data_IF_302239159191
#
_entry.id   IF_302239159191
#
_cell.length_a   1.000
_cell.length_b   1.000
_cell.length_c   1.000
_cell.angle_alpha   90.00
_cell.angle_beta   90.00
_cell.angle_gamma   90.00
#
_symmetry.space_group_name_H-M   'P 1'
#
loop_
_entity.id
_entity.type
_entity.pdbx_description
1 polymer ?
#
# COMPACT_ATOMS: atom_id res chain seq x y z
N UNK A 1 14.07 -0.01 14.81
CA UNK A 1 12.51 -0.26 14.34
C UNK A 1 12.12 -1.88 14.21
N UNK A 2 10.69 -2.17 14.33
CA UNK A 2 10.79 -3.07 13.22
C UNK A 2 10.39 -3.32 12.09
N UNK A 3 11.07 -3.38 10.95
CA UNK A 3 10.64 -3.61 9.73
C UNK A 3 9.54 -4.65 9.17
N UNK A 4 8.57 -5.18 10.10
CA UNK A 4 7.56 -6.21 9.70
C UNK A 4 6.54 -5.16 9.67
N UNK A 5 5.91 -5.26 8.94
CA UNK A 5 4.86 -4.25 8.65
C UNK A 5 3.47 -4.88 10.31
N UNK A 6 3.58 -3.19 10.36
CA UNK A 6 1.90 -3.76 11.14
C UNK A 6 0.71 -4.78 10.73
N UNK A 7 -0.19 -4.46 11.35
CA UNK A 7 -0.95 -5.70 11.59
C UNK A 7 -1.79 -4.51 10.92
N UNK A 8 -2.35 -3.25 10.73
CA UNK A 8 -3.27 -2.69 9.83
C UNK A 8 -2.87 -2.24 8.78
N UNK A 9 -0.75 -2.10 8.61
CA UNK A 9 -1.12 -2.64 7.18
C UNK A 9 -0.86 -3.98 6.34
N UNK A 10 -0.94 -4.91 6.75
CA UNK A 10 -1.67 -6.02 6.86
C UNK A 10 -2.91 -6.05 6.46
N UNK A 11 -3.68 -5.80 6.60
CA UNK A 11 -5.03 -5.44 6.84
C UNK A 11 -5.70 -4.89 5.07
N UNK A 12 -4.75 -3.66 5.42
CA UNK A 12 -4.95 -2.88 4.28
C UNK A 12 -4.36 -3.40 2.80
N UNK A 13 -3.32 -3.79 2.87
CA UNK A 13 -2.56 -4.84 1.81
C UNK A 13 -3.83 -5.81 1.42
N UNK A 14 -4.12 -6.35 2.08
CA UNK A 14 -4.99 -7.56 2.10
C UNK A 14 -6.86 -6.90 1.62
N UNK A 15 -7.18 -6.04 2.22
CA UNK A 15 -8.47 -5.21 0.96
C UNK A 15 -8.02 -4.63 -0.05
N UNK A 16 -6.45 -4.68 -0.29
CA UNK A 16 -6.08 -3.97 -1.64
C UNK A 16 -6.59 -5.04 -2.74
N UNK A 17 -5.68 -6.25 -2.25
CA UNK A 17 -5.61 -7.32 -3.60
C UNK A 17 -7.50 -7.62 -3.39
N UNK A 18 -8.23 -7.85 -2.49
CA UNK A 18 -9.65 -8.45 -2.38
C UNK A 18 -10.66 -7.33 -3.72
N UNK A 19 -9.99 -5.91 -3.23
CA UNK A 19 -10.62 -4.72 -4.26
C UNK A 19 -10.11 -5.50 -5.98
N UNK A 20 -8.77 -5.58 -5.74
CA UNK A 20 -8.53 -6.07 -7.22
C UNK A 20 -8.82 -7.28 -7.79
N UNK A 21 -8.90 -8.05 -6.88
CA UNK A 21 -9.75 -9.53 -7.41
C UNK A 21 -11.44 -9.36 -7.80
N UNK A 22 -11.93 -8.03 -7.14
CA UNK A 22 -13.22 -7.85 -7.54
C UNK A 22 -13.24 -6.94 -8.69
N UNK A 23 -12.69 -6.29 -8.97
CA UNK A 23 -12.95 -4.93 -9.97
C UNK A 23 -12.04 -5.24 -11.02
N UNK A 24 -10.68 -6.00 -10.87
CA UNK A 24 -9.98 -6.08 -11.72
C UNK A 24 -8.87 -5.05 -12.33
N UNK A 25 -8.94 -3.62 -11.44
CA UNK A 25 -8.49 -2.80 -12.06
C UNK A 25 -7.35 -2.39 -10.18
N UNK A 26 -6.24 -1.62 -10.66
CA UNK A 26 -5.58 -0.76 -10.04
C UNK A 26 -4.21 -1.90 -9.70
N UNK A 27 -3.07 -0.26 -9.39
CA UNK A 27 -1.49 -1.40 -9.18
C UNK A 27 -0.97 -2.43 -10.27
N UNK A 28 0.05 -2.38 -10.75
CA UNK A 28 0.75 -3.18 -11.43
C UNK A 28 1.78 -4.89 -10.57
N UNK A 29 1.42 -5.99 -11.33
CA UNK A 29 2.00 -6.57 -10.70
C UNK A 29 2.94 -6.92 -9.70
N UNK A 30 4.06 -5.48 -9.54
CA UNK A 30 4.74 -4.83 -8.50
C UNK A 30 3.65 -4.56 -7.13
N UNK A 31 2.74 -4.00 -7.52
CA UNK A 31 1.87 -3.47 -6.22
C UNK A 31 1.48 -4.77 -5.57
N UNK A 32 0.69 -5.99 -6.51
CA UNK A 32 0.58 -7.13 -6.08
C UNK A 32 1.65 -8.05 -5.40
N UNK A 33 2.55 -7.92 -6.14
CA UNK A 33 3.34 -8.86 -4.78
C UNK A 33 3.45 -8.29 -3.74
N UNK A 34 3.99 -6.71 -3.18
CA UNK A 34 4.31 -5.80 -2.09
C UNK A 34 3.29 -6.34 -1.15
N UNK A 35 1.87 -6.38 -2.24
CA UNK A 35 0.41 -6.75 -1.06
C UNK A 35 0.66 -8.10 -0.55
N UNK A 36 0.97 -8.97 -1.63
CA UNK A 36 1.43 -10.43 -0.59
C UNK A 36 2.60 -10.70 0.53
N UNK A 37 3.31 -9.82 0.33
CA UNK A 37 4.43 -9.72 1.41
C UNK A 37 3.94 -8.92 2.30
N UNK A 38 3.41 -7.49 2.33
CA UNK A 38 3.06 -6.80 3.46
C UNK A 38 1.39 -7.85 4.10
N UNK A 39 0.64 -8.17 3.80
CA UNK A 39 -0.45 -9.22 4.34
C UNK A 39 0.23 -10.41 5.22
N UNK A 40 1.45 -11.15 4.36
CA UNK A 40 1.74 -12.26 4.78
C UNK A 40 2.95 -11.07 6.07
N UNK A 41 2.98 -9.89 6.64
CA UNK A 41 3.98 -9.19 7.56
C UNK A 41 4.93 -9.95 7.40
N UNK A 42 5.71 -9.93 5.79
CA UNK A 42 7.20 -10.39 6.22
C UNK A 42 8.09 -8.96 6.39
N UNK A 43 8.93 -9.03 6.65
CA UNK A 43 9.52 -7.92 7.23
C UNK A 43 10.53 -7.46 5.64
N UNK A 44 10.63 -6.21 5.62
CA UNK A 44 10.68 -5.21 4.32
C UNK A 44 12.04 -4.92 4.47
N UNK A 45 13.08 -4.91 3.47
CA UNK A 45 14.28 -4.59 3.55
C UNK A 45 14.14 -2.82 3.44
N UNK A 46 15.37 -2.43 3.84
CA UNK A 46 15.50 -0.76 3.37
C UNK A 46 15.09 -0.23 2.56
N UNK A 47 15.89 -1.02 0.94
CA UNK A 47 15.69 -0.39 -0.17
C UNK A 47 13.94 -0.76 -0.36
N UNK A 48 13.25 -1.39 -0.06
CA UNK A 48 11.61 -1.93 0.04
C UNK A 48 10.90 -0.66 0.88
N UNK A 49 11.08 -0.62 1.70
CA UNK A 49 10.95 0.78 2.74
C UNK A 49 10.91 2.25 1.62
N UNK A 50 12.15 2.31 1.28
CA UNK A 50 12.52 3.70 0.58
C UNK A 50 11.56 3.61 -1.01
N UNK A 51 10.95 2.82 -1.36
CA UNK A 51 10.50 2.22 -2.45
C UNK A 51 9.06 2.59 -2.08
N UNK A 52 8.59 2.18 -0.99
CA UNK A 52 7.31 2.33 -0.21
C UNK A 52 7.30 3.51 -0.02
N UNK A 53 8.24 4.40 0.53
CA UNK A 53 7.85 6.43 0.29
C UNK A 53 8.07 6.51 -0.87
N UNK A 54 8.90 6.47 -1.83
CA UNK A 54 8.90 7.05 -3.50
C UNK A 54 7.28 6.80 -4.12
N UNK A 55 6.99 5.82 -3.42
CA UNK A 55 5.88 5.57 -3.77
C UNK A 55 4.53 6.45 -3.54
N UNK A 56 4.69 6.39 -2.43
CA UNK A 56 3.04 7.15 -2.06
C UNK A 56 3.62 8.58 -2.05
N UNK A 57 4.76 9.36 -2.12
CA UNK A 57 5.24 10.50 -2.19
C UNK A 57 4.70 11.00 -3.68
N UNK A 58 4.52 10.08 -4.34
CA UNK A 58 4.42 10.56 -6.05
C UNK A 58 3.10 9.78 -6.55
N UNK A 59 1.73 9.41 -5.58
CA UNK A 59 0.61 8.98 -6.16
C UNK A 59 -0.32 9.19 -4.67
N UNK A 60 0.01 10.39 -4.18
CA UNK A 60 -0.94 11.25 -3.20
C UNK A 60 -1.36 11.99 -4.34
N UNK A 61 -1.29 12.68 -5.02
CA UNK A 61 -2.30 12.90 -5.84
C UNK A 61 -3.55 12.10 -6.49
N UNK A 62 -3.06 10.83 -6.35
CA UNK A 62 -4.43 9.99 -6.65
C UNK A 62 -5.21 10.06 -5.56
N UNK A 63 -5.18 10.49 -4.48
CA UNK A 63 -6.50 10.53 -3.44
C UNK A 63 -7.29 11.81 -3.81
N UNK A 64 -7.47 12.51 -5.12
CA UNK A 64 -8.23 13.77 -5.75
C UNK A 64 -8.69 12.99 -6.84
N UNK A 65 -8.62 12.11 -6.92
CA UNK A 65 -9.24 11.24 -8.46
C UNK A 65 -10.85 10.95 -7.41
N UNK A 66 -11.81 10.73 -8.20
CA UNK A 66 -13.29 10.57 -8.25
C UNK A 66 -13.37 8.92 -7.71
N UNK A 67 -13.77 8.70 -6.62
CA UNK A 67 -14.36 7.36 -5.55
C UNK A 67 -12.70 6.82 -5.05
N UNK A 68 -11.69 7.51 -4.93
CA UNK A 68 -10.48 7.41 -3.87
C UNK A 68 -11.56 7.31 -2.69
N UNK A 69 -11.18 6.09 -2.03
CA UNK A 69 -12.16 5.54 -0.87
C UNK A 69 -13.24 4.74 -0.84
N UNK A 70 -13.93 5.25 -2.04
CA UNK A 70 -15.30 4.29 -2.26
C UNK A 70 -15.23 2.65 -2.79
N UNK A 71 -15.16 2.03 -1.55
CA UNK A 71 -15.16 0.50 -1.87
C UNK A 71 -16.19 -0.54 -2.57
N UNK A 72 -17.23 0.68 -2.74
CA UNK A 72 -18.06 0.10 -3.64
C UNK A 72 -17.76 0.24 -5.07
N UNK A 73 -16.90 1.38 -5.34
CA UNK A 73 -16.78 1.35 -6.98
C UNK A 73 -15.19 2.11 -6.63
N UNK A 74 -14.36 1.72 -5.95
CA UNK A 74 -12.80 1.90 -5.90
C UNK A 74 -12.35 2.32 -7.22
N UNK A 75 -11.62 3.70 -6.90
CA UNK A 75 -10.67 4.23 -8.00
C UNK A 75 -9.53 2.92 -8.15
N UNK A 76 -8.82 3.23 -9.55
CA UNK A 76 -7.93 2.03 -9.86
C UNK A 76 -6.61 2.80 -8.83
N UNK A 77 -6.67 4.29 -8.36
CA UNK A 77 -5.61 4.83 -7.67
C UNK A 77 -5.88 4.36 -6.38
N UNK A 78 -7.26 3.99 -5.69
CA UNK A 78 -7.40 3.62 -4.22
C UNK A 78 -6.89 1.68 -4.02
N UNK A 79 -7.16 1.12 -5.01
CA UNK A 79 -7.14 0.03 -5.21
C UNK A 79 -5.47 -0.38 -5.15
N UNK A 80 -4.65 0.24 -5.58
CA UNK A 80 -3.14 0.79 -5.91
C UNK A 80 -2.53 1.19 -4.51
N UNK A 81 -2.74 2.11 -3.79
CA UNK A 81 -2.86 3.09 -2.88
C UNK A 81 -3.03 1.40 -1.66
N UNK A 82 -4.13 1.17 -1.58
CA UNK A 82 -4.43 0.13 -0.47
C UNK A 82 -3.32 -1.24 -0.47
N UNK A 83 -2.76 -1.53 -1.95
CA UNK A 83 -1.71 -2.74 -1.98
C UNK A 83 -0.73 -2.69 -1.66
N UNK A 84 -0.16 -1.06 -1.49
CA UNK A 84 0.96 -0.67 -0.97
C UNK A 84 1.11 -0.09 0.30
N UNK A 85 -0.07 -0.76 1.37
CA UNK A 85 -0.09 -0.75 2.96
C UNK A 85 -1.21 0.20 2.95
N UNK A 86 -1.89 1.46 2.29
CA UNK A 86 -2.68 2.11 2.70
C UNK A 86 -1.86 3.29 2.97
N UNK A 87 -2.67 4.60 4.15
CA UNK A 87 -1.82 5.70 4.71
C UNK A 87 -1.41 5.17 6.04
N UNK A 88 -1.50 3.85 6.76
CA UNK A 88 -1.24 3.36 7.72
C UNK A 88 0.31 2.68 7.20
N UNK A 89 0.59 1.96 5.73
CA UNK A 89 1.54 1.83 4.73
C UNK A 89 2.93 2.89 4.72
N UNK A 90 2.09 4.20 4.37
CA UNK A 90 2.77 5.13 4.61
C UNK A 90 3.08 5.83 5.37
N UNK A 91 2.48 6.15 6.71
CA UNK A 91 3.38 6.60 7.81
C UNK A 91 4.48 5.71 8.13
N UNK A 92 3.84 4.19 8.27
CA UNK A 92 5.26 3.00 8.57
C UNK A 92 6.12 3.34 8.09
N UNK A 93 6.22 3.28 6.67
CA UNK A 93 7.25 3.42 6.31
C UNK A 93 8.57 4.88 5.91
N UNK A 94 7.41 5.87 6.10
CA UNK A 94 8.12 6.90 6.70
C UNK A 94 8.37 7.56 8.15
N UNK A 95 8.09 6.29 8.93
CA UNK A 95 8.54 6.76 10.49
C UNK A 95 9.90 5.53 9.89
N UNK A 96 9.70 4.67 9.79
CA UNK A 96 11.14 3.95 9.54
C UNK A 96 12.23 4.60 9.02
N UNK A 97 12.08 5.22 7.72
CA UNK A 97 12.67 6.26 6.90
C UNK A 97 13.68 7.15 7.61
N UNK A 98 12.94 7.78 8.39
CA UNK A 98 13.39 8.86 9.55
C UNK A 98 13.98 8.81 10.82
N UNK A 99 13.97 7.29 11.20
CA UNK A 99 14.64 6.79 12.41
C UNK A 99 15.86 6.01 11.98
N UNK A 100 16.38 5.92 11.00
CA UNK A 100 17.87 5.94 9.99
C UNK A 100 18.70 6.55 10.27
#
# INVERSE_FOLDING_TARGET
MSTKPPKKVAEAAEKGLELRAKFDRGGTDVGVARARDLKNRRPCSDETIDRMVSYFARHEVDKQADDFGNDENPSAGYIAWLLWGGDEGRAWAEDIQSQR
#
